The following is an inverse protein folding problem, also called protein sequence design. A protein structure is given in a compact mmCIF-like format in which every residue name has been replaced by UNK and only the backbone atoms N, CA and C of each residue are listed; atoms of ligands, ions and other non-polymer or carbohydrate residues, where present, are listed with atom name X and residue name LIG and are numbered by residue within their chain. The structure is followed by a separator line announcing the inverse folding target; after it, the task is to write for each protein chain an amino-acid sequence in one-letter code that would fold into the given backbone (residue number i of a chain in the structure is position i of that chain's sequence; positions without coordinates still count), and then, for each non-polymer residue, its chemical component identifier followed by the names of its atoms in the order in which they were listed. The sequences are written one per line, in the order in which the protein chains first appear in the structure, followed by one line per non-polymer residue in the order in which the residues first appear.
data_IF_306632757664
#
_entry.id   IF_306632757664
#
_cell.length_a   1.000
_cell.length_b   1.000
_cell.length_c   1.000
_cell.angle_alpha   90.00
_cell.angle_beta   90.00
_cell.angle_gamma   90.00
#
_symmetry.space_group_name_H-M   'P 1'
#
loop_
_entity.id
_entity.type
_entity.pdbx_description
1 polymer ?
#
# COMPACT_ATOMS: atom_id res chain seq x y z
N UNK A 1 11.24 20.33 4.35
CA UNK A 1 10.81 19.74 3.48
C UNK A 1 10.45 18.71 3.32
N UNK A 2 8.94 18.50 3.01
CA UNK A 2 8.60 16.57 3.34
C UNK A 2 9.24 15.94 1.51
N UNK A 3 10.04 15.50 1.42
CA UNK A 3 10.75 15.10 0.72
C UNK A 3 10.88 13.79 0.38
N UNK A 4 10.37 12.31 1.39
CA UNK A 4 9.64 10.98 1.05
C UNK A 4 8.38 10.77 1.29
N UNK A 5 8.11 10.06 0.66
CA UNK A 5 6.54 9.48 0.83
C UNK A 5 6.42 9.09 1.93
N UNK A 6 7.30 8.35 3.02
CA UNK A 6 7.15 7.83 4.50
C UNK A 6 7.02 9.54 5.33
N UNK A 7 7.48 10.58 4.78
CA UNK A 7 7.30 11.66 5.82
C UNK A 7 6.21 12.20 5.57
N UNK A 8 5.54 12.22 4.23
CA UNK A 8 4.30 12.66 3.99
C UNK A 8 2.85 11.87 4.58
N UNK A 9 3.42 10.08 4.65
CA UNK A 9 2.30 9.77 5.46
C UNK A 9 2.05 9.98 7.20
N UNK A 10 3.43 10.17 7.02
CA UNK A 10 3.87 10.61 8.91
C UNK A 10 3.08 11.93 9.21
N UNK A 11 3.47 13.10 8.24
CA UNK A 11 3.27 14.33 8.40
C UNK A 11 1.27 14.48 8.39
N UNK A 12 0.38 13.95 7.27
CA UNK A 12 -1.15 13.39 6.93
C UNK A 12 -1.55 12.70 8.08
N UNK A 13 -0.79 11.97 9.01
CA UNK A 13 -1.18 11.23 10.59
C UNK A 13 -1.50 12.29 11.47
N UNK A 14 -0.49 12.95 11.33
CA UNK A 14 -0.29 13.91 12.66
C UNK A 14 -1.06 15.27 12.03
N UNK A 15 -1.58 15.45 11.15
CA UNK A 15 -2.28 16.67 10.61
C UNK A 15 -3.85 16.13 11.07
N UNK A 16 -4.48 14.65 10.60
CA UNK A 16 -5.73 14.26 9.68
C UNK A 16 -5.94 13.24 10.91
N UNK A 17 -4.98 12.40 11.51
CA UNK A 17 -5.45 11.36 12.49
C UNK A 17 -5.06 10.20 11.64
N UNK A 18 -4.49 9.23 12.19
CA UNK A 18 -3.66 8.04 12.01
C UNK A 18 -5.35 7.10 11.17
N UNK A 19 -6.38 7.33 11.70
CA UNK A 19 -7.72 6.57 11.41
C UNK A 19 -8.44 6.81 9.91
N UNK A 20 -8.04 8.43 9.67
CA UNK A 20 -8.29 9.11 8.54
C UNK A 20 -7.61 8.37 7.27
N UNK A 21 -6.06 8.77 7.47
CA UNK A 21 -5.11 8.05 6.87
C UNK A 21 -5.19 6.58 6.05
N UNK A 22 -5.77 5.62 7.06
CA UNK A 22 -5.84 4.46 7.02
C UNK A 22 -7.19 3.96 6.05
N UNK A 23 -8.01 4.61 6.79
CA UNK A 23 -9.86 4.76 5.92
C UNK A 23 -9.42 5.24 4.25
N UNK A 24 -8.97 6.03 4.25
CA UNK A 24 -8.18 6.87 2.58
C UNK A 24 -7.36 5.66 1.95
N UNK A 25 -6.52 5.15 2.93
CA UNK A 25 -5.72 3.88 1.88
C UNK A 25 -7.16 3.10 1.92
N UNK A 26 -7.70 2.26 2.41
CA UNK A 26 -8.52 1.22 2.45
C UNK A 26 -8.93 1.36 0.88
N UNK A 27 -9.57 2.83 0.33
CA UNK A 27 -10.19 3.07 -0.07
C UNK A 27 -10.11 3.23 -1.80
N UNK A 28 -8.47 3.72 -1.80
CA UNK A 28 -7.41 4.10 -3.19
C UNK A 28 -6.84 2.90 -3.61
N UNK A 29 -6.84 1.35 -2.53
CA UNK A 29 -6.57 -0.08 -2.65
C UNK A 29 -7.66 -0.51 -3.22
N UNK A 30 -9.17 -0.30 -2.63
CA UNK A 30 -10.50 -0.85 -3.55
C UNK A 30 -10.74 -0.10 -4.78
N UNK A 31 -10.48 0.64 -4.80
CA UNK A 31 -10.76 1.49 -6.36
C UNK A 31 -11.92 2.05 -6.07
N UNK A 32 -12.12 2.68 -5.03
CA UNK A 32 -13.22 3.51 -3.90
C UNK A 32 -12.73 5.06 -4.13
N UNK A 33 -14.03 5.88 -4.03
CA UNK A 33 -13.74 7.31 -4.14
C UNK A 33 -12.56 7.42 -2.78
N UNK A 34 -12.04 8.04 -2.48
CA UNK A 34 -11.28 8.54 -1.58
C UNK A 34 -11.86 10.08 -0.79
N UNK A 35 -10.88 10.01 0.53
CA UNK A 35 -10.98 11.85 1.04
C UNK A 35 -10.04 12.68 -0.06
N UNK A 36 -10.70 13.44 -1.16
CA UNK A 36 -9.69 14.93 -1.35
C UNK A 36 -8.82 15.09 -0.63
N UNK A 37 -8.78 15.60 0.47
CA UNK A 37 -7.88 16.17 1.76
C UNK A 37 -6.44 15.25 2.03
N UNK A 38 -7.20 13.62 2.38
CA UNK A 38 -6.06 12.51 2.52
C UNK A 38 -5.46 12.09 1.47
N UNK A 39 -6.10 12.82 0.28
CA UNK A 39 -5.56 11.89 -1.39
C UNK A 39 -3.93 13.29 -1.56
N UNK A 40 -4.44 14.65 -1.05
CA UNK A 40 -3.63 15.32 -1.78
C UNK A 40 -2.13 15.66 -0.61
N UNK A 41 -2.46 15.02 0.35
CA UNK A 41 -1.36 14.71 1.45
C UNK A 41 -0.79 13.90 1.14
N UNK A 42 -1.10 12.26 0.54
CA UNK A 42 -0.87 11.22 0.30
C UNK A 42 -0.08 11.67 -1.13
N UNK A 43 -0.24 12.36 -2.27
CA UNK A 43 -0.15 12.31 -3.70
C UNK A 43 1.21 13.08 -3.68
N UNK A 44 1.20 14.00 -3.18
CA UNK A 44 2.38 15.41 -3.46
C UNK A 44 2.67 15.95 -4.62
N UNK A 45 3.64 16.03 -5.33
CA UNK A 45 3.84 16.74 -6.36
C UNK A 45 3.18 15.71 -7.80
N UNK A 46 2.99 14.33 -7.68
CA UNK A 46 2.60 13.79 -8.56
C UNK A 46 1.41 13.78 -8.76
N UNK A 47 0.53 14.34 -7.97
CA UNK A 47 -0.96 14.25 -7.68
C UNK A 47 -1.53 15.02 -8.89
N UNK A 48 -0.96 16.05 -9.60
CA UNK A 48 -2.27 17.17 -10.12
C UNK A 48 -1.76 16.24 -11.59
N UNK A 49 -0.70 15.65 -12.14
CA UNK A 49 -0.23 15.17 -12.90
C UNK A 49 -1.69 14.02 -13.15
N UNK A 50 -1.47 12.89 -12.39
CA UNK A 50 -2.57 12.20 -12.12
C UNK A 50 -4.21 12.22 -12.41
N UNK A 51 -4.41 13.78 -11.46
CA UNK A 51 -5.36 14.18 -11.10
C UNK A 51 -5.96 14.58 -12.64
N UNK A 52 -4.84 14.99 -13.25
CA UNK A 52 -5.29 15.66 -15.04
C UNK A 52 -5.43 14.38 -16.33
N UNK A 53 -4.96 13.45 -15.69
CA UNK A 53 -4.98 12.01 -16.85
C UNK A 53 -6.61 11.34 -17.14
N UNK A 54 -6.87 11.00 -17.86
CA UNK A 54 -8.21 10.72 -18.22
C UNK A 54 -7.79 9.41 -19.18
N UNK A 55 -7.10 8.59 -18.62
CA UNK A 55 -6.53 7.52 -19.04
C UNK A 55 -7.31 5.98 -18.78
N UNK A 56 -7.52 6.34 -17.53
CA UNK A 56 -7.54 5.47 -16.41
C UNK A 56 -6.32 4.74 -15.84
N UNK A 57 -5.17 5.36 -16.31
CA UNK A 57 -3.93 5.53 -15.27
C UNK A 57 -3.90 5.73 -13.32
N UNK A 58 -4.71 6.32 -13.81
CA UNK A 58 -5.30 6.81 -12.09
C UNK A 58 -5.93 5.87 -11.41
N UNK A 59 -6.87 4.64 -11.31
CA UNK A 59 -6.71 4.15 -10.63
C UNK A 59 -5.89 2.94 -10.53
N UNK A 60 -4.89 2.95 -11.40
CA UNK A 60 -3.52 2.23 -10.97
C UNK A 60 -2.53 3.15 -10.15
N UNK A 61 -2.31 4.06 -10.28
CA UNK A 61 -1.28 5.34 -9.60
C UNK A 61 -2.16 4.98 -7.68
N UNK A 62 -3.30 5.36 -7.88
CA UNK A 62 -4.16 5.52 -6.63
C UNK A 62 -4.27 4.27 -5.47
N UNK A 63 -4.57 2.96 -5.90
CA UNK A 63 -3.98 1.94 -5.42
C UNK A 63 -2.79 1.64 -5.23
N UNK A 64 -1.37 2.10 -5.80
CA UNK A 64 -0.04 2.37 -5.71
C UNK A 64 0.13 3.40 -4.73
N UNK A 65 -0.85 4.46 -4.14
CA UNK A 65 -0.37 5.25 -3.06
C UNK A 65 -1.18 4.77 -1.84
N UNK A 66 -2.40 4.14 -2.22
CA UNK A 66 -3.09 3.08 -0.93
C UNK A 66 -2.20 2.54 -0.45
N UNK A 67 -1.75 1.77 -0.87
CA UNK A 67 -0.82 0.31 -0.75
C UNK A 67 0.87 0.94 -0.33
N UNK A 68 0.68 2.04 -0.39
CA UNK A 68 2.33 2.45 0.46
C UNK A 68 1.97 3.57 1.22
N UNK A 69 0.39 4.08 1.65
CA UNK A 69 0.30 4.37 2.83
C UNK A 69 0.19 3.34 3.95
N UNK A 70 -0.27 2.87 3.37
CA UNK A 70 -0.22 1.44 4.74
C UNK A 70 0.79 0.81 4.95
N UNK A 71 1.69 1.05 3.81
CA UNK A 71 3.13 0.86 4.33
C UNK A 71 3.53 1.44 5.53
N UNK A 72 3.55 2.78 5.90
CA UNK A 72 3.91 3.56 6.71
C UNK A 72 2.77 3.66 7.96
N UNK A 73 1.62 3.98 7.73
CA UNK A 73 0.00 3.79 8.26
C UNK A 73 -0.46 2.70 8.32
N UNK A 74 -0.19 1.60 9.42
CA UNK A 74 -1.09 0.08 8.98
C UNK A 74 -2.01 0.17 10.68
N UNK A 75 -3.15 -0.57 9.96
CA UNK A 75 -4.01 -0.72 10.82
C UNK A 75 -4.47 -2.42 10.36
N UNK A 76 -5.16 -2.99 11.71
CA UNK A 76 -5.65 -4.34 10.46
C UNK A 76 -6.94 -4.02 10.52
N UNK A 77 -7.54 -3.52 10.35
CA UNK A 77 -9.28 -2.79 10.09
C UNK A 77 -8.86 -2.55 8.80
N UNK A 78 -7.67 -2.75 7.64
CA UNK A 78 -7.28 -2.32 6.35
C UNK A 78 -7.14 -3.85 5.67
N UNK A 79 -6.76 -4.84 6.88
CA UNK A 79 -6.28 -6.19 6.10
C UNK A 79 -7.32 -7.14 5.19
N UNK A 80 -8.51 -6.63 5.02
CA UNK A 80 -9.15 -6.93 3.59
C UNK A 80 -9.32 -6.82 2.59
N UNK A 81 -8.51 -5.27 2.41
CA UNK A 81 -8.36 -4.43 1.04
C UNK A 81 -6.99 -4.70 0.76
N UNK A 82 -5.75 -5.25 1.68
CA UNK A 82 -4.03 -5.42 1.25
C UNK A 82 -4.39 -6.73 1.02
N UNK A 83 -4.88 -7.68 1.40
CA UNK A 83 -5.25 -9.23 1.02
C UNK A 83 -5.72 -9.29 -0.93
N UNK A 84 -6.72 -8.08 -0.51
CA UNK A 84 -7.83 -7.99 -2.01
C UNK A 84 -7.01 -7.64 -3.14
N UNK A 85 -5.46 -6.86 -2.78
CA UNK A 85 -4.45 -6.23 -3.18
C UNK A 85 -3.47 -7.38 -3.96
N UNK A 86 -3.32 -8.44 -3.48
CA UNK A 86 -2.72 -9.57 -3.87
C UNK A 86 -2.98 -10.21 -5.35
N UNK A 87 -4.13 -9.52 -5.80
CA UNK A 87 -4.68 -10.52 -6.96
C UNK A 87 -5.08 -8.86 -8.35
N UNK A 88 -4.73 -7.73 -7.76
CA UNK A 88 -4.94 -6.75 -8.80
C UNK A 88 -3.99 -6.83 -9.76
N UNK A 89 -4.65 -7.07 -10.62
CA UNK A 89 -3.35 -6.61 -12.43
C UNK A 89 -2.07 -5.87 -12.00
N UNK A 90 -2.38 -4.71 -11.05
CA UNK A 90 -0.96 -4.28 -11.33
C UNK A 90 -0.62 -4.49 -10.58
N UNK A 91 0.69 -5.37 -10.91
CA UNK A 91 2.10 -5.58 -10.37
C UNK A 91 2.79 -4.73 -9.10
N UNK A 92 2.98 -3.69 -9.13
CA UNK A 92 2.81 -2.42 -8.08
C UNK A 92 2.76 -2.46 -7.16
N UNK A 93 0.68 -2.84 -7.05
CA UNK A 93 0.09 -2.95 -5.91
C UNK A 93 0.29 -4.07 -5.19
N UNK A 94 0.64 -5.37 -5.95
CA UNK A 94 0.98 -6.47 -5.68
C UNK A 94 2.91 -6.64 -4.80
N UNK A 95 3.26 -5.68 -5.29
CA UNK A 95 4.66 -5.77 -4.57
C UNK A 95 4.27 -4.65 -3.60
N UNK A 96 3.79 -4.31 -3.66
CA UNK A 96 3.35 -2.92 -2.46
C UNK A 96 2.85 -3.55 -1.20
N UNK A 97 1.80 -4.54 -1.52
CA UNK A 97 1.07 -5.59 -0.47
C UNK A 97 2.36 -6.59 0.16
N UNK A 98 2.90 -6.94 -0.59
CA UNK A 98 3.71 -7.52 -0.29
C UNK A 98 4.84 -6.89 0.77
N UNK A 99 5.30 -5.60 0.85
CA UNK A 99 6.27 -5.24 1.52
C UNK A 99 5.30 -4.62 2.82
N UNK A 100 4.12 -4.60 2.58
CA UNK A 100 3.47 -4.18 4.33
C UNK A 100 3.38 -5.17 5.03
N UNK A 101 3.04 -6.30 4.20
CA UNK A 101 3.34 -7.79 5.32
C UNK A 101 4.57 -7.59 5.84
N UNK A 102 5.39 -7.44 4.85
CA UNK A 102 6.73 -8.18 5.38
C UNK A 102 7.21 -6.77 6.95
N UNK A 103 6.85 -5.74 6.35
CA UNK A 103 6.76 -4.22 7.76
C UNK A 103 6.27 -5.05 8.72
N UNK A 104 5.18 -4.59 8.65
CA UNK A 104 4.25 -5.52 9.81
C UNK A 104 3.95 -6.26 10.59
N UNK A 105 4.36 -7.46 9.62
CA UNK A 105 4.49 -9.05 9.92
C UNK A 105 3.25 -9.27 10.15
N UNK A 106 2.45 -9.08 8.79
CA UNK A 106 0.76 -9.49 9.01
C UNK A 106 0.84 -11.05 8.32
N UNK A 107 0.51 -11.92 9.48
CA UNK A 107 0.46 -13.62 9.32
C UNK A 107 -0.59 -14.31 9.15
N UNK A 108 -1.94 -13.26 8.56
CA UNK A 108 -2.72 -13.77 8.07
C UNK A 108 -2.73 -13.88 6.85
N UNK A 109 -1.50 -12.88 6.04
CA UNK A 109 -1.18 -12.72 4.58
C UNK A 109 -0.74 -14.14 3.87
N UNK A 110 0.09 -15.02 4.69
CA UNK A 110 0.64 -15.94 4.35
C UNK A 110 0.85 -16.38 3.29
N UNK A 111 -0.01 -17.41 2.96
CA UNK A 111 -1.27 -18.05 1.93
C UNK A 111 -1.14 -17.20 0.58
N UNK A 112 -1.56 -16.53 0.87
CA UNK A 112 -1.51 -15.48 -0.13
C UNK A 112 -0.10 -14.25 -1.12
N UNK A 113 0.27 -14.46 0.28
CA UNK A 113 1.87 -14.26 -0.07
C UNK A 113 3.12 -14.99 -0.63
N UNK A 114 2.82 -16.07 -0.30
CA UNK A 114 3.18 -17.52 -0.78
C UNK A 114 2.65 -17.75 -2.49
N UNK A 115 1.72 -17.34 -2.59
CA UNK A 115 0.70 -17.61 -4.07
C UNK A 115 2.08 -16.58 -4.91
N UNK A 116 2.20 -15.38 -4.55
CA UNK A 116 3.20 -14.61 -5.26
C UNK A 116 4.31 -14.87 -5.71
N UNK A 117 5.11 -15.76 -5.16
CA UNK A 117 5.86 -16.58 -5.67
C UNK A 117 6.57 -16.62 -6.94
N UNK A 118 5.39 -17.17 -7.30
CA UNK A 118 4.94 -17.98 -8.87
C UNK A 118 4.02 -16.25 -9.73
N UNK A 119 4.30 -15.65 -9.27
CA UNK A 119 3.92 -14.02 -10.16
C UNK A 119 4.66 -13.86 -11.39
N UNK A 120 4.13 -13.41 -12.30
CA UNK A 120 4.86 -13.56 -13.76
C UNK A 120 6.28 -11.74 -13.37
N UNK A 121 5.99 -11.34 -12.70
CA UNK A 121 6.54 -10.01 -12.45
C UNK A 121 8.15 -10.24 -11.43
N UNK A 122 9.52 -10.14 -11.97
CA UNK A 122 10.24 -10.71 -11.26
C UNK A 122 10.30 -9.58 -9.31
N UNK A 123 10.06 -8.21 -9.92
CA UNK A 123 9.98 -7.17 -8.69
C UNK A 123 8.45 -7.81 -7.66
N UNK A 124 7.90 -8.73 -7.66
CA UNK A 124 6.86 -8.95 -6.91
C UNK A 124 7.09 -10.44 -6.26
N UNK A 125 7.32 -11.60 -7.21
CA UNK A 125 8.38 -12.42 -6.35
C UNK A 125 9.53 -12.05 -5.33
N UNK A 126 10.37 -11.61 -5.67
CA UNK A 126 11.24 -11.06 -4.42
C UNK A 126 10.54 -10.26 -3.32
N UNK A 127 9.98 -9.54 -3.57
CA UNK A 127 8.99 -8.86 -2.51
C UNK A 127 8.17 -10.18 -1.78
N UNK A 128 7.82 -11.10 -2.30
CA UNK A 128 7.10 -12.33 -1.84
C UNK A 128 8.17 -13.22 -0.99
N UNK A 129 9.18 -13.48 -1.33
CA UNK A 129 10.69 -13.96 -0.88
C UNK A 129 10.63 -13.37 0.54
N UNK A 130 11.16 -12.01 0.23
CA UNK A 130 11.06 -10.94 1.81
C UNK A 130 10.56 -11.11 2.47
N UNK A 131 8.99 -11.04 2.39
CA UNK A 131 8.14 -11.10 3.33
C UNK A 131 7.76 -12.30 3.85
N UNK A 132 8.06 -13.54 2.95
CA UNK A 132 7.75 -14.83 3.67
C UNK A 132 8.88 -15.02 5.42
N UNK A 133 10.51 -14.62 3.94
CA UNK A 133 11.55 -14.61 5.18
C UNK A 133 11.42 -13.78 6.60
N UNK A 134 10.16 -12.48 6.25
CA UNK A 134 10.10 -11.66 7.41
C UNK A 134 8.88 -12.40 8.52
N UNK A 135 8.41 -13.13 7.63
CA UNK A 135 7.32 -13.67 8.53
C UNK A 135 7.69 -15.14 9.51
N UNK A 136 8.54 -15.93 8.77
CA UNK A 136 9.42 -16.74 9.48
C UNK A 136 10.30 -16.57 10.35
N UNK A 137 11.38 -15.33 10.50
CA UNK A 137 12.04 -15.04 11.20
C UNK A 137 11.53 -14.48 12.82
N UNK A 138 12.18 -14.55 13.66
CA UNK A 138 11.73 -14.59 15.00
C UNK A 138 11.60 -13.49 15.47
N UNK A 139 10.26 -12.76 16.38
CA UNK A 139 10.45 -11.44 16.83
C UNK A 139 11.76 -10.86 17.43
N UNK A 140 12.07 -9.68 16.68
CA UNK A 140 13.48 -9.26 17.54
C UNK A 140 12.87 -8.55 18.54
N UNK A 141 13.55 -8.82 20.11
CA UNK A 141 13.16 -8.81 21.67
C UNK A 141 12.91 -7.01 21.32
#
# INVERSE_FOLDING_TARGET
MIDSPQQRVDAACAALGRSAVVACCRDLLAGRPPDDVVLAALGGPGLAHVLSDESGTNDYWLRVWGARGLLWAWDPVALPELLAGTTVPAWRVREMVAKVVARHRVDEALDVIAALRVDAVPRVRAAAERALSRLAAPPIP
#
